data_IF_357350085226
#
_entry.id   IF_357350085226
#
_cell.length_a   1.000
_cell.length_b   1.000
_cell.length_c   1.000
_cell.angle_alpha   90.00
_cell.angle_beta   90.00
_cell.angle_gamma   90.00
#
_symmetry.space_group_name_H-M   'P 1'
#
loop_
_entity.id
_entity.type
_entity.pdbx_description
1 polymer ?
#
# COMPACT_ATOMS: atom_id res chain seq x y z
N UNK A 1 -4.66 -12.67 8.39
CA UNK A 1 -5.46 -12.12 8.71
C UNK A 1 -4.84 -11.16 9.71
N UNK A 2 -4.68 -9.92 10.44
CA UNK A 2 -4.49 -9.49 11.48
C UNK A 2 -5.78 -8.12 12.19
N UNK A 3 -5.72 -8.19 13.53
CA UNK A 3 -6.44 -7.68 13.99
C UNK A 3 -6.24 -6.93 15.44
N UNK A 4 -6.97 -6.00 15.90
CA UNK A 4 -6.80 -5.19 17.40
C UNK A 4 -8.08 -5.28 17.48
N UNK A 5 -8.13 -5.33 18.91
CA UNK A 5 -8.89 -5.59 19.66
C UNK A 5 -9.05 -4.57 20.91
N UNK A 6 -10.07 -3.88 21.15
CA UNK A 6 -10.38 -2.56 21.88
C UNK A 6 -11.65 -3.20 22.72
N UNK A 7 -11.52 -3.86 24.70
CA UNK A 7 -12.81 -3.72 25.27
C UNK A 7 -12.85 -3.34 26.75
N UNK A 8 -14.16 -2.75 26.60
CA UNK A 8 -14.14 -1.67 28.04
C UNK A 8 -14.11 -2.42 28.96
N UNK A 9 -14.39 -3.34 28.97
CA UNK A 9 -14.26 -4.54 30.77
C UNK A 9 -12.43 -4.43 31.24
N UNK A 10 -11.59 -4.01 30.21
CA UNK A 10 -10.46 -4.11 31.04
C UNK A 10 -10.01 -2.42 31.49
N UNK A 11 -10.81 -1.81 31.13
CA UNK A 11 -10.20 -0.37 30.98
C UNK A 11 -11.31 0.44 31.64
N UNK A 12 -12.24 0.45 32.41
CA UNK A 12 -13.24 1.36 32.95
C UNK A 12 -12.54 1.63 34.29
N UNK A 13 -11.99 3.09 34.70
CA UNK A 13 -11.75 3.13 36.08
C UNK A 13 -13.35 2.84 37.27
N UNK A 14 -12.49 2.60 38.30
CA UNK A 14 -13.91 2.86 39.37
C UNK A 14 -14.86 3.47 39.65
N UNK A 15 -14.64 4.89 39.33
CA UNK A 15 -15.20 5.68 39.61
C UNK A 15 -16.29 6.31 38.19
N UNK A 16 -15.88 5.29 37.11
CA UNK A 16 -17.43 5.05 35.94
C UNK A 16 -17.89 4.17 36.16
N UNK A 17 -17.95 2.78 37.39
CA UNK A 17 -18.54 1.98 37.42
C UNK A 17 -20.00 2.04 37.16
N UNK A 18 -20.71 3.17 37.90
CA UNK A 18 -22.05 3.55 37.84
C UNK A 18 -22.77 3.65 36.42
N UNK A 19 -21.66 4.36 35.80
CA UNK A 19 -21.96 4.78 34.19
C UNK A 19 -21.98 3.71 33.41
N UNK A 20 -21.33 3.07 33.73
CA UNK A 20 -20.66 1.73 32.88
C UNK A 20 -21.62 0.66 32.65
N UNK A 21 -22.94 0.33 33.75
CA UNK A 21 -23.90 -0.02 33.65
C UNK A 21 -25.27 0.09 32.58
N UNK A 22 -24.70 1.43 31.91
CA UNK A 22 -25.42 2.38 30.91
C UNK A 22 -24.70 1.56 29.63
N UNK A 23 -25.71 0.44 29.05
CA UNK A 23 -26.04 0.38 27.75
C UNK A 23 -25.59 1.40 26.84
N UNK A 24 -26.17 3.06 26.88
CA UNK A 24 -25.71 3.93 25.71
C UNK A 24 -24.34 4.26 26.20
N UNK A 25 -24.15 4.20 27.31
CA UNK A 25 -22.97 4.40 27.61
C UNK A 25 -21.66 4.14 26.96
N UNK A 26 -21.63 2.50 27.32
CA UNK A 26 -20.78 2.23 27.09
C UNK A 26 -20.74 1.94 24.98
N UNK A 27 -21.80 1.61 24.67
CA UNK A 27 -22.29 1.88 23.21
C UNK A 27 -21.45 3.08 22.81
N UNK A 28 -21.72 4.59 22.87
CA UNK A 28 -21.15 5.93 22.50
C UNK A 28 -19.60 5.57 23.22
N UNK A 29 -19.03 5.13 23.94
CA UNK A 29 -17.47 4.89 24.14
C UNK A 29 -16.96 4.51 23.14
N UNK A 30 -17.43 2.74 22.86
CA UNK A 30 -16.40 2.23 21.84
C UNK A 30 -16.97 2.83 20.50
N UNK A 31 -17.93 3.12 20.28
CA UNK A 31 -18.67 4.32 18.96
C UNK A 31 -17.43 5.39 19.14
N UNK A 32 -16.94 6.15 19.76
CA UNK A 32 -15.62 7.14 19.82
C UNK A 32 -14.36 6.23 19.64
N UNK A 33 -13.94 5.08 20.62
CA UNK A 33 -13.04 4.25 19.99
C UNK A 33 -12.88 3.75 18.76
N UNK A 34 -13.85 3.63 18.05
CA UNK A 34 -13.88 3.16 16.98
C UNK A 34 -13.89 3.87 15.87
N UNK A 35 -14.20 4.93 15.85
CA UNK A 35 -13.75 6.10 14.71
C UNK A 35 -12.50 7.18 14.95
N UNK A 36 -12.11 7.10 16.29
CA UNK A 36 -10.97 7.59 16.51
C UNK A 36 -9.45 6.37 16.02
N UNK A 37 -10.14 4.93 16.34
CA UNK A 37 -8.99 3.92 15.85
C UNK A 37 -8.67 4.15 14.31
N UNK A 38 -10.19 3.84 13.49
CA UNK A 38 -10.01 3.93 12.26
C UNK A 38 -8.88 5.26 11.59
N UNK A 39 -9.94 6.24 12.18
CA UNK A 39 -9.14 8.16 11.41
C UNK A 39 -7.75 7.71 12.29
N UNK A 40 -7.15 7.14 12.98
CA UNK A 40 -5.63 7.18 13.05
C UNK A 40 -5.05 6.47 11.96
N UNK A 41 -5.55 4.87 12.15
CA UNK A 41 -5.08 4.12 11.38
C UNK A 41 -4.93 4.43 9.95
N UNK A 42 -6.11 5.17 8.95
CA UNK A 42 -6.01 5.63 8.11
C UNK A 42 -4.63 6.84 7.89
N UNK A 43 -5.15 7.79 8.58
CA UNK A 43 -3.80 8.40 8.42
C UNK A 43 -2.66 8.20 8.50
N UNK A 44 -2.43 7.30 9.58
CA UNK A 44 -0.80 6.37 9.69
C UNK A 44 -0.87 5.83 8.34
N UNK A 45 -1.72 4.91 7.43
CA UNK A 45 -1.41 4.66 6.33
C UNK A 45 -1.09 5.58 4.85
N UNK A 46 -1.95 6.68 5.30
CA UNK A 46 -1.72 7.57 4.50
C UNK A 46 -0.49 8.47 4.33
N UNK A 47 -0.31 8.92 5.37
CA UNK A 47 1.21 9.14 5.49
C UNK A 47 2.89 8.26 5.35
N UNK A 48 2.47 6.93 5.33
CA UNK A 48 3.29 5.86 5.13
C UNK A 48 3.25 5.33 3.69
N UNK A 49 2.60 5.01 3.24
CA UNK A 49 2.25 3.74 2.07
C UNK A 49 2.07 4.34 0.67
N UNK A 50 2.45 6.06 0.84
CA UNK A 50 2.37 6.43 -0.93
C UNK A 50 1.09 6.16 -1.44
N UNK A 51 1.50 5.27 -2.39
CA UNK A 51 0.86 5.07 -3.87
C UNK A 51 0.05 3.74 -3.92
N UNK A 52 0.01 2.37 -2.25
CA UNK A 52 -0.52 1.49 -1.71
C UNK A 52 -1.16 1.80 -0.73
N UNK A 53 -1.55 3.29 -0.13
CA UNK A 53 -1.89 3.85 1.28
C UNK A 53 -4.20 3.09 0.96
N UNK A 54 -3.85 3.51 -0.45
CA UNK A 54 -5.92 3.42 -0.82
C UNK A 54 -6.10 1.63 -0.72
N UNK A 55 -5.12 0.86 -1.20
CA UNK A 55 -5.68 -0.40 -1.50
C UNK A 55 -5.72 -1.01 0.14
N UNK A 56 -4.28 -0.56 1.03
CA UNK A 56 -4.24 -0.71 2.53
C UNK A 56 -5.26 -0.30 3.17
N UNK A 57 -5.85 0.63 2.93
CA UNK A 57 -7.07 1.51 3.94
C UNK A 57 -8.33 0.83 3.48
N UNK A 58 -8.33 0.20 2.08
CA UNK A 58 -9.46 -0.62 1.65
C UNK A 58 -9.94 -1.59 2.54
N UNK A 59 -8.53 -2.47 2.76
CA UNK A 59 -8.68 -3.66 3.63
C UNK A 59 -8.84 -3.88 4.89
N UNK A 60 -8.76 -2.41 6.00
CA UNK A 60 -9.62 -1.94 7.06
C UNK A 60 -10.97 -2.29 6.79
N UNK A 61 -11.35 -3.66 8.10
CA UNK A 61 -12.87 -3.55 8.35
C UNK A 61 -12.90 -3.18 9.86
N UNK A 62 -13.96 -3.01 10.34
CA UNK A 62 -14.70 -3.16 11.52
C UNK A 62 -15.94 -3.65 12.14
N UNK A 63 -15.63 -4.65 13.42
CA UNK A 63 -17.06 -5.48 13.47
C UNK A 63 -17.07 -5.34 15.11
N UNK A 64 -18.19 -4.77 15.11
CA UNK A 64 -18.97 -4.73 16.51
C UNK A 64 -19.02 -5.84 17.28
N UNK A 65 -18.95 -6.16 18.53
CA UNK A 65 -19.37 -7.14 18.91
C UNK A 65 -20.35 -7.27 20.59
N UNK A 66 -21.45 -6.34 20.25
CA UNK A 66 -22.47 -5.72 21.54
C UNK A 66 -21.57 -4.22 21.30
N UNK A 67 -22.07 -3.94 22.67
CA UNK A 67 -21.83 -2.59 23.19
C UNK A 67 -20.51 -2.23 24.32
N UNK A 68 -19.42 -3.74 23.63
CA UNK A 68 -18.44 -3.55 24.87
C UNK A 68 -17.23 -3.95 23.93
N UNK A 69 -17.34 -4.10 22.69
CA UNK A 69 -15.97 -4.77 22.07
C UNK A 69 -15.81 -3.99 20.62
N UNK A 70 -15.20 -4.03 20.03
CA UNK A 70 -14.55 -3.59 18.45
C UNK A 70 -13.69 -4.28 18.04
N UNK A 71 -13.28 -4.58 17.28
CA UNK A 71 -12.28 -5.39 16.51
C UNK A 71 -11.93 -5.04 15.06
N UNK A 72 -10.79 -4.33 14.93
CA UNK A 72 -11.09 -3.58 13.35
C UNK A 72 -9.52 -4.80 13.21
N UNK A 73 -9.48 -5.22 11.42
CA UNK A 73 -9.22 -6.03 10.89
C UNK A 73 -8.71 -5.46 9.65
N UNK A 74 -7.35 -5.86 9.54
CA UNK A 74 -6.39 -6.18 8.20
C UNK A 74 -6.71 -7.05 7.57
N UNK A 75 -7.50 -7.28 6.52
CA UNK A 75 -7.52 -8.36 5.43
C UNK A 75 -6.58 -8.01 4.20
N UNK A 76 -5.92 -9.08 3.37
CA UNK A 76 -5.37 -8.53 2.21
C UNK A 76 -4.11 -9.00 2.22
N UNK A 77 -3.15 -9.80 1.48
CA UNK A 77 -2.73 -10.06 1.23
C UNK A 77 -1.48 -8.90 0.93
N UNK A 78 -1.15 -7.87 0.21
CA UNK A 78 -0.84 -7.01 0.58
C UNK A 78 -0.58 -6.04 1.35
N UNK A 79 -1.47 -6.16 2.09
CA UNK A 79 -1.74 -4.99 3.62
C UNK A 79 -1.12 -5.83 4.38
N UNK A 80 -1.53 -7.26 4.36
CA UNK A 80 -0.50 -7.97 5.61
C UNK A 80 0.97 -8.30 5.71
N UNK A 81 1.58 -8.10 3.71
CA UNK A 81 2.83 -8.18 3.64
C UNK A 81 3.18 -7.02 3.94
N UNK A 82 2.70 -5.72 4.23
CA UNK A 82 3.56 -4.18 4.27
C UNK A 82 3.51 -3.92 5.83
N UNK A 83 2.19 -4.44 6.68
CA UNK A 83 1.92 -4.77 8.18
C UNK A 83 3.41 -5.84 8.68
N UNK A 84 3.39 -7.04 8.43
CA UNK A 84 4.51 -7.85 8.83
C UNK A 84 5.83 -8.28 8.62
N UNK A 85 6.10 -6.96 7.27
CA UNK A 85 6.99 -7.67 6.27
C UNK A 85 6.53 -8.92 5.75
N UNK A 86 7.75 -8.90 4.65
CA UNK A 86 7.77 -9.87 3.85
C UNK A 86 9.22 -10.38 3.62
N UNK A 87 9.40 -11.14 3.16
CA UNK A 87 10.92 -11.63 2.51
C UNK A 87 10.75 -11.29 1.01
N UNK A 88 11.78 -11.45 0.53
CA UNK A 88 11.86 -11.59 -1.08
C UNK A 88 11.01 -12.53 -1.70
N UNK A 89 10.08 -12.33 -2.82
CA UNK A 89 9.27 -13.41 -3.41
C UNK A 89 9.02 -13.07 -5.03
N UNK A 90 8.38 -13.98 -5.52
CA UNK A 90 8.55 -13.94 -6.94
C UNK A 90 6.99 -13.21 -7.14
N UNK A 91 7.11 -12.39 -8.00
CA UNK A 91 5.93 -11.35 -8.35
C UNK A 91 4.43 -11.80 -9.43
N UNK A 92 5.29 -13.20 -10.32
CA UNK A 92 4.88 -13.93 -11.08
C UNK A 92 3.54 -14.07 -11.10
N UNK A 93 2.68 -14.98 -9.81
CA UNK A 93 1.19 -15.16 -9.36
C UNK A 93 0.11 -14.21 -9.43
N UNK A 94 1.06 -12.93 -8.76
CA UNK A 94 0.06 -12.02 -8.78
C UNK A 94 -0.30 -11.10 -10.10
N UNK A 95 0.88 -11.12 -10.66
CA UNK A 95 0.88 -10.17 -12.02
C UNK A 95 0.74 -11.11 -13.47
N UNK A 96 0.05 -12.31 -13.03
CA UNK A 96 -0.21 -13.51 -14.12
C UNK A 96 -1.73 -13.65 -13.68
N UNK A 97 -2.43 -13.49 -12.39
CA UNK A 97 -3.69 -13.39 -12.12
C UNK A 97 -4.49 -14.85 -12.62
N UNK A 98 -3.36 -15.87 -12.68
CA UNK A 98 -4.25 -16.64 -13.67
C UNK A 98 -3.90 -17.33 -14.82
N UNK A 99 -3.47 -15.98 -15.67
CA UNK A 99 -3.18 -16.03 -17.35
C UNK A 99 -1.54 -17.04 -17.62
N UNK A 100 -1.63 -17.54 -18.47
CA UNK A 100 -0.15 -17.63 -19.10
C UNK A 100 0.69 -16.85 -18.99
N UNK A 101 0.47 -15.30 -19.71
CA UNK A 101 1.31 -14.27 -20.28
C UNK A 101 0.59 -13.65 -20.05
N UNK A 102 1.11 -12.51 -20.12
CA UNK A 102 0.77 -11.30 -19.40
C UNK A 102 1.79 -10.03 -20.46
N UNK A 103 1.55 -8.49 -20.64
CA UNK A 103 2.41 -7.79 -20.58
C UNK A 103 1.76 -6.68 -20.03
N UNK A 104 3.12 -6.38 -19.06
CA UNK A 104 2.81 -5.40 -18.03
C UNK A 104 3.52 -4.03 -18.96
N UNK A 105 3.08 -2.61 -18.79
CA UNK A 105 3.01 -1.57 -19.02
C UNK A 105 4.00 -0.81 -17.68
N UNK A 106 5.49 -0.60 -18.06
CA UNK A 106 6.24 0.24 -17.23
C UNK A 106 6.78 1.85 -17.30
N UNK A 107 5.98 2.42 -16.10
CA UNK A 107 6.13 3.73 -16.81
C UNK A 107 7.26 4.65 -16.76
N UNK A 108 7.93 5.43 -17.39
CA UNK A 108 9.08 6.24 -16.50
C UNK A 108 8.65 7.66 -16.51
N UNK A 109 9.11 8.26 -15.80
CA UNK A 109 9.46 9.93 -15.26
C UNK A 109 10.34 10.61 -16.11
N UNK A 110 9.68 11.86 -16.37
CA UNK A 110 10.79 12.83 -16.91
C UNK A 110 11.65 13.50 -15.97
N UNK A 111 13.33 13.29 -15.86
CA UNK A 111 13.94 13.68 -14.54
C UNK A 111 13.99 14.92 -14.77
N UNK A 112 13.18 16.08 -15.18
CA UNK A 112 13.55 17.46 -14.89
C UNK A 112 11.70 17.97 -14.24
N UNK A 113 10.94 17.32 -14.22
CA UNK A 113 9.62 17.26 -13.57
C UNK A 113 9.49 16.81 -12.32
N UNK A 114 10.32 16.32 -11.40
CA UNK A 114 10.74 15.49 -9.98
C UNK A 114 9.68 14.01 -10.19
N UNK A 115 9.63 13.41 -9.56
CA UNK A 115 8.54 11.78 -9.80
C UNK A 115 9.39 10.52 -9.51
N UNK A 116 8.72 9.51 -8.90
CA UNK A 116 9.36 8.01 -8.87
C UNK A 116 9.33 7.47 -10.28
N UNK A 117 10.49 6.45 -10.48
CA UNK A 117 10.35 5.97 -11.69
C UNK A 117 11.29 7.04 -12.80
N UNK A 118 11.94 8.48 -12.45
CA UNK A 118 12.05 8.85 -13.59
C UNK A 118 13.50 8.57 -14.26
N UNK A 119 13.38 8.51 -15.21
CA UNK A 119 14.82 8.31 -16.20
C UNK A 119 16.16 9.07 -16.00
N UNK A 120 16.93 8.25 -16.27
CA UNK A 120 18.13 9.03 -16.56
C UNK A 120 18.39 10.38 -17.40
N UNK A 121 18.84 11.41 -16.94
CA UNK A 121 19.16 12.53 -18.00
C UNK A 121 19.73 12.09 -19.10
N UNK A 122 20.54 11.43 -19.12
CA UNK A 122 21.20 10.53 -20.59
C UNK A 122 20.10 10.02 -21.27
N UNK A 123 19.43 8.76 -20.46
CA UNK A 123 18.26 8.22 -21.15
C UNK A 123 16.97 8.77 -22.16
N UNK A 124 16.54 10.13 -20.64
CA UNK A 124 15.92 11.29 -21.67
C UNK A 124 16.24 11.83 -22.79
N UNK A 125 17.20 12.41 -22.49
CA UNK A 125 17.95 12.87 -23.85
C UNK A 125 17.42 12.49 -25.49
N UNK A 126 17.72 10.93 -25.36
CA UNK A 126 17.72 10.11 -26.07
C UNK A 126 16.40 9.96 -26.68
N UNK A 127 15.28 9.97 -25.82
CA UNK A 127 13.94 9.77 -26.43
C UNK A 127 12.92 10.81 -26.29
N UNK A 128 13.64 12.16 -25.99
CA UNK A 128 12.61 12.90 -25.55
C UNK A 128 11.74 13.42 -26.66
N UNK A 129 11.84 13.95 -27.67
CA UNK A 129 11.79 13.86 -29.02
C UNK A 129 10.91 12.75 -29.90
N UNK A 130 10.44 12.31 -29.04
CA UNK A 130 9.94 11.09 -29.73
C UNK A 130 8.61 11.62 -29.73
N UNK A 131 7.28 11.18 -30.97
CA UNK A 131 6.24 11.88 -31.11
C UNK A 131 5.57 10.25 -30.12
N UNK A 132 4.03 11.03 -30.42
CA UNK A 132 3.18 10.08 -30.14
C UNK A 132 2.80 8.87 -30.78
N UNK A 133 3.01 7.57 -30.21
CA UNK A 133 2.39 6.34 -30.37
C UNK A 133 3.93 5.96 -31.19
N UNK A 134 5.08 7.12 -31.10
CA UNK A 134 6.25 6.28 -31.58
C UNK A 134 6.67 5.61 -30.78
N UNK A 135 7.53 4.81 -31.21
CA UNK A 135 8.73 3.44 -29.82
C UNK A 135 10.21 4.06 -30.65
N UNK A 136 11.00 4.23 -29.33
CA UNK A 136 12.12 4.51 -29.45
C UNK A 136 13.06 2.99 -30.03
N UNK A 137 13.99 3.27 -31.03
CA UNK A 137 14.97 2.27 -31.75
C UNK A 137 16.47 2.47 -31.17
N UNK A 138 16.75 2.97 -30.57
CA UNK A 138 17.59 3.24 -29.68
C UNK A 138 18.23 2.37 -28.71
N UNK A 139 19.55 1.95 -28.94
CA UNK A 139 20.04 0.94 -27.73
C UNK A 139 20.38 1.83 -26.78
N UNK A 140 20.20 1.34 -25.57
CA UNK A 140 20.56 1.67 -24.10
C UNK A 140 21.56 1.04 -23.70
N UNK A 141 22.00 0.08 -24.04
CA UNK A 141 23.18 -0.41 -23.76
C UNK A 141 23.30 -1.59 -23.61
N UNK A 142 23.90 -2.13 -22.09
CA UNK A 142 23.93 -3.70 -21.72
C UNK A 142 22.98 -3.56 -20.72
N UNK A 143 21.99 -5.25 -20.78
CA UNK A 143 21.47 -5.14 -19.84
C UNK A 143 21.53 -5.20 -18.17
N UNK A 144 21.00 -4.33 -17.65
CA UNK A 144 21.22 -4.90 -16.02
C UNK A 144 21.16 -6.19 -15.46
N UNK A 145 21.34 -5.87 -13.65
CA UNK A 145 20.85 -7.47 -13.32
C UNK A 145 19.62 -6.80 -11.96
N UNK A 146 19.19 -7.51 -11.48
CA UNK A 146 18.55 -7.69 -10.61
C UNK A 146 19.18 -7.50 -9.14
N UNK A 147 19.20 -6.40 -8.70
CA UNK A 147 20.05 -6.60 -7.13
C UNK A 147 19.60 -7.57 -6.43
N UNK A 148 18.81 -7.84 -6.22
CA UNK A 148 17.98 -8.99 -5.40
C UNK A 148 18.35 -10.00 -5.25
N UNK A 149 18.63 -10.85 -6.63
CA UNK A 149 18.18 -12.13 -7.19
C UNK A 149 19.62 -12.32 -8.16
N UNK A 150 20.63 -11.19 -7.98
CA UNK A 150 21.36 -11.54 -9.40
C UNK A 150 21.36 -11.41 -10.83
N UNK A 151 20.39 -11.45 -11.05
CA UNK A 151 19.77 -12.34 -12.08
C UNK A 151 20.06 -10.86 -13.32
N UNK A 152 20.69 -11.16 -14.42
CA UNK A 152 20.74 -10.53 -15.66
C UNK A 152 19.16 -10.55 -16.59
N UNK A 153 18.61 -9.38 -16.78
CA UNK A 153 17.97 -8.79 -17.57
C UNK A 153 18.49 -9.87 -19.44
N UNK A 154 17.38 -10.13 -19.83
CA UNK A 154 18.05 -10.16 -21.53
C UNK A 154 17.92 -9.35 -22.03
N UNK A 155 17.29 -8.12 -21.88
CA UNK A 155 17.47 -6.78 -22.51
C UNK A 155 17.15 -5.58 -21.51
N UNK A 156 18.18 -4.64 -21.84
CA UNK A 156 17.97 -3.06 -21.12
C UNK A 156 16.36 -2.67 -20.65
N UNK A 157 16.53 -2.29 -19.53
CA UNK A 157 15.68 -1.63 -19.00
C UNK A 157 14.45 -0.37 -19.96
N UNK A 158 15.36 -0.20 -20.53
CA UNK A 158 14.54 1.07 -21.58
C UNK A 158 14.66 0.51 -23.05
N UNK A 159 14.59 -0.79 -23.45
CA UNK A 159 14.88 -1.14 -24.66
C UNK A 159 13.24 -1.34 -25.34
N UNK A 160 12.73 -0.55 -26.05
CA UNK A 160 11.53 -0.63 -26.88
C UNK A 160 10.79 0.71 -26.45
N UNK A 161 11.34 2.14 -25.15
CA UNK A 161 10.62 2.60 -24.71
C UNK A 161 9.88 3.54 -25.88
N UNK A 162 8.87 3.37 -25.32
CA UNK A 162 8.09 4.81 -26.54
C UNK A 162 7.52 5.59 -25.73
N UNK A 163 7.09 6.62 -26.62
CA UNK A 163 5.86 7.80 -26.15
C UNK A 163 4.60 7.47 -26.44
N UNK A 164 3.55 6.96 -25.09
CA UNK A 164 2.25 6.34 -25.23
C UNK A 164 1.42 7.36 -26.31
N UNK A 165 0.45 7.51 -26.54
CA UNK A 165 -0.65 8.31 -27.18
C UNK A 165 -1.05 9.13 -26.57
N UNK A 166 -1.49 10.25 -26.78
CA UNK A 166 -2.33 11.35 -25.80
C UNK A 166 -3.20 10.99 -25.04
N UNK A 167 -4.01 10.04 -25.55
CA UNK A 167 -4.94 9.17 -24.83
C UNK A 167 -4.58 8.23 -23.73
N UNK A 168 -3.54 7.53 -23.92
CA UNK A 168 -3.36 6.40 -23.27
C UNK A 168 -1.77 7.13 -22.33
N UNK A 169 -1.50 8.00 -22.55
CA UNK A 169 -0.65 9.29 -21.71
C UNK A 169 -1.47 9.60 -20.26
N UNK A 170 -2.81 10.05 -20.49
CA UNK A 170 -3.52 10.19 -19.78
C UNK A 170 -3.68 8.60 -18.52
N UNK A 171 -4.17 8.01 -18.89
CA UNK A 171 -4.44 6.44 -18.68
C UNK A 171 -2.83 5.97 -17.41
N UNK A 172 -1.82 6.45 -18.09
CA UNK A 172 -0.66 5.74 -17.56
C UNK A 172 0.37 6.57 -16.59
N UNK A 173 -0.14 7.93 -17.13
CA UNK A 173 0.28 9.29 -16.33
C UNK A 173 1.81 9.55 -16.19
N UNK A 174 2.26 9.03 -17.27
CA UNK A 174 3.53 9.37 -17.69
C UNK A 174 3.65 9.90 -19.04
N UNK A 175 4.91 10.47 -19.25
CA UNK A 175 5.50 10.48 -20.86
C UNK A 175 6.14 9.71 -21.42
N UNK A 176 6.43 8.55 -20.82
CA UNK A 176 6.70 6.93 -21.55
C UNK A 176 6.94 6.36 -20.98
N UNK A 177 6.78 4.89 -21.41
CA UNK A 177 6.00 3.65 -21.46
C UNK A 177 7.23 2.87 -21.62
N UNK A 178 7.93 1.76 -21.23
CA UNK A 178 8.39 0.35 -21.88
C UNK A 178 7.13 -0.56 -21.72
N UNK A 179 7.18 -1.58 -22.34
CA UNK A 179 6.06 -3.23 -22.09
C UNK A 179 7.47 -4.53 -21.80
N UNK A 180 6.98 -4.72 -20.55
CA UNK A 180 8.04 -6.18 -20.45
C UNK A 180 6.80 -7.48 -20.51
N UNK A 181 6.89 -8.10 -20.60
CA UNK A 181 6.47 -9.87 -20.80
C UNK A 181 6.68 -10.73 -19.49
N UNK A 182 5.54 -11.10 -18.60
CA UNK A 182 5.48 -11.97 -17.92
C UNK A 182 4.97 -13.05 -17.97
N UNK A 183 5.27 -14.37 -18.36
CA UNK A 183 5.00 -15.41 -18.66
C UNK A 183 4.92 -16.63 -17.49
N UNK A 184 4.53 -17.98 -17.30
CA UNK A 184 4.72 -19.05 -16.45
C UNK A 184 5.94 -19.62 -16.87
N UNK A 185 6.24 -19.39 -17.63
CA UNK A 185 7.82 -19.78 -18.48
C UNK A 185 8.91 -19.14 -18.32
N UNK A 186 8.20 -17.89 -18.19
CA UNK A 186 9.42 -16.86 -17.06
C UNK A 186 10.67 -17.40 -16.00
N UNK A 187 11.67 -17.49 -16.42
CA UNK A 187 12.71 -17.44 -15.00
C UNK A 187 11.91 -16.65 -14.07
N UNK A 188 11.41 -17.59 -12.68
CA UNK A 188 11.09 -17.32 -11.28
C UNK A 188 11.57 -16.05 -10.82
N UNK A 189 12.63 -15.42 -11.16
CA UNK A 189 14.04 -14.85 -10.68
C UNK A 189 13.45 -13.54 -11.11
N UNK A 190 13.04 -13.39 -12.60
CA UNK A 190 13.31 -12.58 -12.97
C UNK A 190 11.98 -11.39 -12.78
N UNK A 191 10.73 -11.47 -12.21
CA UNK A 191 10.15 -10.71 -11.50
C UNK A 191 9.99 -10.60 -10.27
N UNK A 192 10.86 -10.81 -9.19
CA UNK A 192 11.38 -10.65 -7.82
C UNK A 192 11.45 -9.77 -7.13
N UNK A 193 10.40 -9.40 -6.06
CA UNK A 193 10.30 -8.43 -5.33
C UNK A 193 11.43 -8.31 -4.30
N UNK A 194 12.23 -7.72 -3.56
CA UNK A 194 13.07 -7.16 -2.66
C UNK A 194 12.62 -7.71 -1.01
N UNK A 195 10.92 -8.16 -0.84
CA UNK A 195 10.25 -7.77 -0.18
C UNK A 195 9.32 -6.95 0.59
N UNK A 196 9.23 -6.68 2.02
CA UNK A 196 8.51 -5.38 2.73
C UNK A 196 9.32 -5.77 3.78
N UNK A 197 9.42 -4.32 4.21
CA UNK A 197 10.15 -4.25 5.99
C UNK A 197 8.99 -4.18 6.69
N UNK A 198 8.33 -4.63 7.79
CA UNK A 198 7.28 -4.49 8.61
C UNK A 198 7.00 -2.92 9.07
N UNK A 199 6.11 -2.52 8.79
CA UNK A 199 5.91 -1.05 9.94
C UNK A 199 5.12 -1.20 10.71
N UNK A 200 4.08 -2.18 11.40
CA UNK A 200 3.73 -1.98 12.71
C UNK A 200 2.58 -1.52 12.58
N UNK A 201 1.68 -0.46 11.71
CA UNK A 201 0.94 0.86 11.96
C UNK A 201 -0.08 0.28 13.06
N UNK A 202 -0.57 -1.25 13.39
CA UNK A 202 -1.62 -1.68 13.74
C UNK A 202 -1.31 -1.49 15.47
N UNK A 203 0.27 -1.88 15.94
CA UNK A 203 0.60 -1.36 17.14
C UNK A 203 0.64 0.26 17.58
N UNK A 204 0.90 0.56 16.26
CA UNK A 204 0.87 2.21 16.57
C UNK A 204 -0.08 2.52 17.16
N UNK A 205 -1.63 2.02 16.58
CA UNK A 205 -2.72 2.70 16.53
C UNK A 205 -3.20 1.92 17.78
N UNK A 206 -2.73 0.69 18.42
CA UNK A 206 -3.33 0.73 19.31
C UNK A 206 -2.51 0.89 20.74
N UNK A 207 -1.32 1.22 20.52
CA UNK A 207 -0.85 1.88 22.05
C UNK A 207 -0.88 3.64 21.85
N UNK A 208 -1.52 4.07 21.07
CA UNK A 208 -1.99 5.64 20.59
C UNK A 208 -3.59 5.46 21.11
N UNK A 209 -4.52 4.84 20.84
CA UNK A 209 -5.82 4.61 21.25
C UNK A 209 -5.85 3.66 22.71
N UNK A 210 -5.25 3.19 23.19
CA UNK A 210 -4.66 2.74 24.96
C UNK A 210 -4.72 4.22 25.42
N UNK A 211 -4.06 5.16 25.24
CA UNK A 211 -3.77 6.50 25.64
C UNK A 211 -4.80 7.49 25.69
N UNK A 212 -5.64 7.45 24.57
CA UNK A 212 -6.73 8.30 24.30
C UNK A 212 -7.97 7.62 24.85
N UNK A 213 -8.13 6.86 25.64
CA UNK A 213 -9.14 5.96 26.24
C UNK A 213 -9.76 6.97 27.25
N UNK A 214 -8.95 7.47 28.31
CA UNK A 214 -9.45 8.33 29.39
C UNK A 214 -10.05 9.47 28.68
N UNK A 215 -9.24 10.05 27.92
CA UNK A 215 -10.03 11.33 27.30
C UNK A 215 -11.53 10.86 26.46
N UNK A 216 -11.68 9.74 25.63
CA UNK A 216 -12.66 9.28 25.04
C UNK A 216 -13.91 9.37 25.99
N UNK A 217 -13.55 8.45 27.43
CA UNK A 217 -14.45 7.90 28.67
C UNK A 217 -15.04 9.36 28.76
N UNK A 218 -14.29 10.34 29.23
CA UNK A 218 -15.15 11.93 29.38
C UNK A 218 -15.89 12.97 28.77
N UNK A 219 -15.40 12.62 27.09
CA UNK A 219 -15.82 13.33 26.38
C UNK A 219 -17.57 12.92 25.67
N UNK A 220 -17.20 11.52 26.03
CA UNK A 220 -18.98 10.84 26.28
C UNK A 220 -19.91 11.21 27.60
N UNK A 221 -19.17 11.10 28.63
CA UNK A 221 -19.48 11.29 29.94
C UNK A 221 -20.53 13.22 30.01
N UNK A 222 -19.66 14.05 29.58
CA UNK A 222 -19.95 15.38 29.14
C UNK A 222 -21.10 15.73 28.52
N UNK A 223 -21.27 14.59 27.04
CA UNK A 223 -22.47 14.64 26.65
C UNK A 223 -23.66 14.19 26.64
N UNK A 224 -24.02 13.69 28.18
CA UNK A 224 -25.16 13.45 28.78
C UNK A 224 -25.38 14.48 29.66
#
# INVERSE_FOLDING_TARGET
MISIEFSLKKNVPKYLQSEYDMEDFRQGVMDNVEAEALADWEHLAAATLGDTAEEYIDSITSEKHGADKVVLKLDGTLAEMQEKGAEPFDMKPGLLAGESYRVIPITHGNPNKGGKNAMSKQAYSKVKNLHYGQRSSQDFGRAGKNKTTGQKHTTHKLTGIMKPTKRAAKTYGSDFVTFRAVSVNSNPKAWWHPGFQALNLVEQVKQHIEEMFPKILNKVRVRK
#
